data_IF_395421928055
#
_entry.id   IF_395421928055
#
_cell.length_a   1.000
_cell.length_b   1.000
_cell.length_c   1.000
_cell.angle_alpha   90.00
_cell.angle_beta   90.00
_cell.angle_gamma   90.00
#
_symmetry.space_group_name_H-M   'P 1'
#
loop_
_entity.id
_entity.type
_entity.pdbx_description
1 polymer ?
#
# COMPACT_ATOMS: atom_id res chain seq x y z
N UNK A 1 -15.20 5.60 -3.32
CA UNK A 1 -14.66 4.68 -3.15
C UNK A 1 -15.61 3.20 -3.86
N UNK A 2 -14.68 2.32 -4.36
CA UNK A 2 -15.59 1.10 -4.96
C UNK A 2 -15.28 0.13 -4.40
N UNK A 3 -16.00 -0.96 -3.94
CA UNK A 3 -15.65 -2.02 -3.29
C UNK A 3 -14.54 -3.12 -4.10
N UNK A 4 -15.22 -3.06 -5.58
CA UNK A 4 -14.43 -3.82 -6.38
C UNK A 4 -13.11 -3.32 -6.45
N UNK A 5 -12.79 -1.86 -6.38
CA UNK A 5 -11.26 -1.10 -6.43
C UNK A 5 -10.61 -2.10 -5.36
N UNK A 6 -10.85 -2.00 -4.17
CA UNK A 6 -10.50 -2.18 -3.06
C UNK A 6 -9.92 -3.76 -3.10
N UNK A 7 -10.94 -5.05 -3.72
CA UNK A 7 -10.93 -6.25 -3.89
C UNK A 7 -10.04 -6.79 -4.83
N UNK A 8 -10.08 -6.01 -5.82
CA UNK A 8 -9.15 -6.39 -7.18
C UNK A 8 -7.14 -5.42 -6.12
N UNK A 9 -7.27 -4.46 -5.75
CA UNK A 9 -6.11 -3.99 -5.31
C UNK A 9 -5.43 -5.62 -4.57
N UNK A 10 -6.44 -5.61 -3.28
CA UNK A 10 -5.90 -6.75 -2.57
C UNK A 10 -5.39 -8.40 -3.19
N UNK A 11 -6.36 -8.45 -4.34
CA UNK A 11 -5.74 -9.82 -5.02
C UNK A 11 -4.91 -9.97 -5.43
N UNK A 12 -3.72 -9.14 -5.42
CA UNK A 12 -2.58 -8.97 -6.35
C UNK A 12 -1.12 -8.77 -5.03
N UNK A 13 -0.46 -10.11 -5.19
CA UNK A 13 0.76 -10.52 -4.22
C UNK A 13 1.74 -9.50 -4.13
N UNK A 14 1.62 -8.72 -5.22
CA UNK A 14 2.87 -7.49 -5.05
C UNK A 14 2.41 -6.56 -4.19
N UNK A 15 0.49 -5.93 -4.35
CA UNK A 15 0.10 -4.75 -3.89
C UNK A 15 0.49 -5.24 -2.10
N UNK A 16 -0.28 -6.54 -1.82
CA UNK A 16 0.07 -7.25 -0.74
C UNK A 16 1.18 -7.17 0.41
N UNK A 17 2.40 -7.33 -0.40
CA UNK A 17 3.99 -7.37 -0.08
C UNK A 17 4.10 -5.75 0.43
N UNK A 18 3.62 -5.01 -0.96
CA UNK A 18 3.54 -3.38 -0.47
C UNK A 18 3.40 -2.83 0.76
N UNK A 19 1.92 -3.58 0.64
CA UNK A 19 1.14 -2.64 2.14
C UNK A 19 1.94 -3.87 3.72
N UNK A 20 2.24 -4.92 3.38
CA UNK A 20 2.98 -5.84 4.67
C UNK A 20 4.64 -5.02 4.90
N UNK A 21 5.12 -4.47 3.87
CA UNK A 21 6.40 -3.64 4.34
C UNK A 21 6.00 -2.35 4.43
N UNK A 22 5.06 -1.55 4.31
CA UNK A 22 4.66 0.01 4.59
C UNK A 22 4.34 -0.51 6.28
N UNK A 23 3.59 -1.59 6.49
CA UNK A 23 2.62 -1.50 7.85
C UNK A 23 4.27 -1.69 8.41
N UNK A 24 5.51 -2.60 8.62
CA UNK A 24 6.25 -3.09 9.29
C UNK A 24 7.32 -1.89 9.24
N UNK A 25 7.57 -0.96 8.29
CA UNK A 25 8.84 -0.34 8.24
C UNK A 25 8.10 1.13 8.41
N UNK A 26 6.51 1.20 8.68
CA UNK A 26 6.03 2.33 8.77
C UNK A 26 6.10 3.25 7.46
N UNK A 27 6.17 4.70 7.29
CA UNK A 27 6.07 5.46 6.34
C UNK A 27 7.36 5.50 5.60
N UNK A 28 7.01 5.20 4.03
CA UNK A 28 8.15 5.40 3.25
C UNK A 28 8.62 5.93 2.11
N UNK A 29 9.61 6.63 1.34
CA UNK A 29 9.67 6.85 0.26
C UNK A 29 9.67 6.27 -0.79
N UNK A 30 9.15 6.37 -2.12
CA UNK A 30 8.77 5.59 -3.43
C UNK A 30 10.44 5.10 -3.60
N UNK A 31 12.03 5.97 -3.50
CA UNK A 31 13.11 5.49 -3.48
C UNK A 31 13.56 4.33 -2.72
N UNK A 32 12.81 4.35 -1.22
CA UNK A 32 13.11 3.23 -0.40
C UNK A 32 12.60 2.01 -0.78
N UNK A 33 11.37 2.16 -1.32
CA UNK A 33 10.21 0.96 -1.82
C UNK A 33 10.69 0.59 -3.26
N UNK A 34 11.23 1.49 -4.26
CA UNK A 34 12.00 0.87 -4.98
C UNK A 34 13.25 -0.48 -5.09
N UNK A 35 13.95 0.23 -4.08
CA UNK A 35 15.56 -0.48 -3.46
C UNK A 35 15.03 -1.72 -2.95
N UNK A 36 13.76 -1.43 -2.23
CA UNK A 36 13.53 -2.77 -1.49
C UNK A 36 12.67 -3.97 -2.12
N UNK A 37 12.16 -3.61 -3.41
CA UNK A 37 11.06 -4.15 -4.49
C UNK A 37 11.95 -5.01 -5.62
N UNK A 38 13.08 -4.38 -5.91
CA UNK A 38 13.75 -4.71 -6.96
C UNK A 38 12.82 -4.37 -8.14
N UNK A 39 11.97 -3.78 -8.32
CA UNK A 39 11.02 -3.20 -9.45
C UNK A 39 11.28 -2.02 -10.19
N UNK A 40 11.39 -1.69 -11.56
CA UNK A 40 11.41 -0.18 -11.99
C UNK A 40 10.43 0.40 -11.31
N UNK A 41 10.93 1.80 -11.35
CA UNK A 41 10.38 2.83 -10.63
C UNK A 41 8.78 2.99 -11.15
N UNK A 42 8.67 2.62 -12.73
CA UNK A 42 7.03 2.55 -13.48
C UNK A 42 6.67 1.59 -12.71
N UNK A 43 6.77 0.39 -12.48
CA UNK A 43 6.34 -0.61 -11.91
C UNK A 43 5.57 -0.47 -11.04
N UNK A 44 6.88 -0.33 -9.86
CA UNK A 44 5.91 0.21 -8.61
C UNK A 44 5.16 0.95 -8.51
N UNK A 45 5.16 2.06 -8.98
CA UNK A 45 4.21 3.16 -9.55
C UNK A 45 3.04 2.98 -9.78
N UNK A 46 2.99 2.28 -10.80
CA UNK A 46 1.58 1.26 -10.97
C UNK A 46 1.08 0.98 -10.14
N UNK A 47 2.09 -0.04 -9.21
CA UNK A 47 1.03 -0.28 -8.27
C UNK A 47 0.53 0.26 -7.17
N UNK A 48 1.52 1.10 -6.83
CA UNK A 48 1.14 2.00 -5.64
C UNK A 48 -0.15 3.26 -6.13
N UNK A 49 -0.33 3.72 -7.00
CA UNK A 49 -1.54 4.03 -7.86
C UNK A 49 -2.67 3.49 -7.59
N UNK A 50 -2.66 1.99 -7.90
CA UNK A 50 -3.75 1.23 -7.58
C UNK A 50 -3.82 1.38 -6.23
N UNK A 51 -3.15 0.97 -5.43
CA UNK A 51 -3.33 1.02 -3.76
C UNK A 51 -4.19 2.75 -3.35
N UNK A 52 -3.21 3.54 -4.25
CA UNK A 52 -4.34 4.94 -3.54
C UNK A 52 -5.39 5.41 -4.03
N UNK A 53 -5.71 4.73 -4.87
CA UNK A 53 -7.41 4.78 -6.16
C UNK A 53 -8.29 3.74 -5.14
N UNK A 54 -7.71 3.48 -4.88
CA UNK A 54 -8.69 1.94 -3.49
C UNK A 54 -8.33 2.55 -2.27
N UNK A 55 -7.81 3.34 -1.75
CA UNK A 55 -7.73 4.25 -0.49
C UNK A 55 -7.09 3.16 0.59
N UNK A 56 -6.59 2.28 -0.15
CA UNK A 56 -5.81 1.56 0.65
C UNK A 56 -4.33 1.72 1.52
N UNK A 57 -3.64 2.83 0.80
CA UNK A 57 -2.57 3.72 1.37
C UNK A 57 -2.60 5.05 1.03
N UNK A 58 -2.21 5.73 1.96
CA UNK A 58 -2.07 7.54 2.14
C UNK A 58 -0.26 7.79 1.22
N UNK A 59 -0.27 9.48 0.82
CA UNK A 59 0.58 9.78 0.33
C UNK A 59 0.61 10.96 1.27
N UNK A 60 1.93 11.30 1.64
CA UNK A 60 2.66 12.29 2.56
C UNK A 60 3.16 13.04 1.32
N UNK A 61 3.36 14.27 0.96
CA UNK A 61 4.29 14.67 0.49
C UNK A 61 4.93 15.89 1.33
N UNK A 62 6.11 15.27 1.37
CA UNK A 62 7.14 16.50 2.15
C UNK A 62 8.60 17.35 1.05
N UNK A 63 8.14 18.21 0.78
CA UNK A 63 9.08 18.70 -0.31
C UNK A 63 9.00 17.91 -2.00
N UNK A 64 9.78 17.18 -2.22
CA UNK A 64 10.23 16.77 -3.57
C UNK A 64 10.07 15.21 -3.09
N UNK A 65 9.71 15.08 -2.00
CA UNK A 65 10.19 13.26 -1.60
C UNK A 65 8.16 13.19 -1.25
N UNK A 66 7.89 11.89 -2.02
CA UNK A 66 6.60 11.34 -1.52
C UNK A 66 6.72 10.29 -0.55
N UNK A 67 6.25 10.38 0.32
CA UNK A 67 6.04 8.95 1.36
C UNK A 67 4.68 7.97 1.05
N UNK A 68 4.73 7.12 1.44
CA UNK A 68 3.26 6.10 1.53
C UNK A 68 3.36 5.77 2.61
N UNK A 69 1.90 5.45 3.28
CA UNK A 69 1.79 4.52 4.26
C UNK A 69 0.29 4.07 4.58
N UNK A 70 0.33 2.86 5.13
CA UNK A 70 -0.72 2.11 5.40
C UNK A 70 -2.29 3.13 5.49
N UNK A 71 -3.43 3.20 5.00
CA UNK A 71 -5.00 3.36 5.09
C UNK A 71 -5.19 2.06 6.22
N UNK A 72 -4.82 2.32 7.40
CA UNK A 72 -5.24 1.30 8.23
C UNK A 72 -6.87 1.33 8.58
N UNK A 73 -7.39 2.55 8.55
CA UNK A 73 -9.17 3.23 8.97
C UNK A 73 -9.56 2.01 7.95
N UNK A 74 -9.22 2.32 6.77
CA UNK A 74 -10.09 1.65 5.80
C UNK A 74 -9.98 -0.14 5.76
N UNK A 75 -8.67 -0.79 6.08
CA UNK A 75 -8.40 -1.96 6.28
C UNK A 75 -9.91 -2.04 7.65
N UNK A 76 -9.99 -1.25 8.74
CA UNK A 76 -10.73 -1.60 9.63
C UNK A 76 -12.45 -1.65 9.59
N UNK A 77 -12.37 -1.10 8.03
CA UNK A 77 -14.12 -0.84 8.04
C UNK A 77 -14.11 -2.44 7.36
N UNK A 78 -13.48 -2.82 6.60
CA UNK A 78 -13.84 -3.31 5.88
C UNK A 78 -13.87 -5.46 5.81
N UNK A 79 -12.47 -5.19 7.00
CA UNK A 79 -11.69 -6.34 7.30
C UNK A 79 -12.10 -6.69 8.98
N UNK A 80 -11.85 -8.15 9.57
CA UNK A 80 -12.52 -8.41 10.95
C UNK A 80 -10.57 -8.30 11.55
N UNK A 81 -10.76 -7.87 12.90
CA UNK A 81 -9.37 -7.21 12.83
C UNK A 81 -8.05 -9.17 13.01
N UNK A 82 -8.63 -9.86 12.81
CA UNK A 82 -8.13 -10.96 13.01
C UNK A 82 -7.49 -11.35 11.14
N UNK A 83 -8.41 -10.93 9.78
CA UNK A 83 -8.09 -10.96 8.76
C UNK A 83 -7.18 -9.55 8.28
N UNK A 84 -7.44 -8.83 9.31
CA UNK A 84 -5.88 -7.56 9.20
C UNK A 84 -4.70 -8.01 9.59
N UNK A 85 -4.66 -8.63 10.88
CA UNK A 85 -3.43 -9.26 11.36
C UNK A 85 -2.77 -9.89 9.92
N UNK A 86 -3.39 -11.09 9.57
CA UNK A 86 -3.37 -11.77 9.11
C UNK A 86 -2.24 -11.47 7.48
N UNK A 87 -3.17 -10.36 7.38
CA UNK A 87 -3.15 -9.31 6.20
C UNK A 87 -1.55 -8.51 6.04
N UNK A 88 -1.58 -8.10 6.83
CA UNK A 88 -0.26 -7.02 7.35
C UNK A 88 0.49 -8.00 8.26
N UNK A 89 0.74 -9.10 8.06
CA UNK A 89 1.80 -9.83 8.97
C UNK A 89 3.12 -10.21 8.12
#
# INVERSE_FOLDING_TARGET
MSYEAIFKALADKRRLEILKTLNKRGSMCVCKLVDEFELSQSKLSYHLKLLLDSNLIVKISQGKWNYYDVNKEILYKLLSENSIKELLK
#
